data_IF_819049448009
#
_entry.id   IF_819049448009
#
_cell.length_a   1.000
_cell.length_b   1.000
_cell.length_c   1.000
_cell.angle_alpha   90.00
_cell.angle_beta   90.00
_cell.angle_gamma   90.00
#
_symmetry.space_group_name_H-M   'P 1'
#
loop_
_entity.id
_entity.type
_entity.pdbx_description
1 polymer ?
#
# COMPACT_ATOMS: atom_id res chain seq x y z
N UNK A 1 56.26 -17.45 13.85
CA UNK A 1 56.84 -16.50 15.24
C UNK A 1 58.07 -16.21 15.17
N UNK A 2 58.00 -14.68 15.26
CA UNK A 2 59.11 -13.90 15.95
C UNK A 2 58.85 -12.31 15.48
N UNK A 3 58.75 -11.15 16.58
CA UNK A 3 58.73 -10.09 16.35
C UNK A 3 59.39 -8.80 16.25
N UNK A 4 59.47 -8.11 15.38
CA UNK A 4 60.27 -6.38 15.33
C UNK A 4 59.85 -5.84 15.07
N UNK A 5 59.43 -4.30 15.24
CA UNK A 5 59.71 -3.87 16.35
C UNK A 5 59.02 -2.25 16.37
N UNK A 6 59.65 -1.96 17.88
CA UNK A 6 58.41 -0.62 18.13
C UNK A 6 59.36 0.73 16.83
N UNK A 7 58.95 1.87 16.90
CA UNK A 7 59.72 3.24 16.97
C UNK A 7 59.05 4.44 15.79
N UNK A 8 58.71 5.01 16.65
CA UNK A 8 58.30 6.47 15.97
C UNK A 8 58.88 6.97 14.85
N UNK A 9 58.30 7.73 14.03
CA UNK A 9 58.36 8.63 12.61
C UNK A 9 57.61 10.10 13.00
N UNK A 10 58.68 10.76 13.83
CA UNK A 10 58.38 12.05 13.12
C UNK A 10 58.57 12.56 11.80
N UNK A 11 58.10 13.20 11.42
CA UNK A 11 58.24 14.20 10.06
C UNK A 11 57.07 15.18 9.43
N UNK A 12 57.92 16.21 10.09
CA UNK A 12 57.48 17.28 9.25
C UNK A 12 57.76 17.44 7.97
N UNK A 13 57.03 17.34 7.42
CA UNK A 13 56.87 17.92 5.94
C UNK A 13 55.79 18.93 5.44
N UNK A 14 56.01 20.48 5.33
CA UNK A 14 55.42 21.34 4.34
C UNK A 14 54.64 20.82 2.89
N UNK A 15 53.43 21.31 2.76
CA UNK A 15 53.34 21.07 1.19
C UNK A 15 52.59 22.44 1.66
N UNK A 16 53.37 23.66 0.69
CA UNK A 16 52.34 24.59 0.28
C UNK A 16 51.39 24.33 -0.34
N UNK A 17 50.06 24.41 -0.18
CA UNK A 17 48.62 24.27 -0.93
C UNK A 17 48.40 25.84 -0.87
N UNK A 18 48.68 26.81 -1.55
CA UNK A 18 48.05 28.04 -1.96
C UNK A 18 46.31 28.24 -2.17
N UNK A 19 45.78 27.97 -1.72
CA UNK A 19 44.14 28.56 -1.48
C UNK A 19 43.97 29.13 -2.42
N UNK A 20 44.30 29.56 -3.50
CA UNK A 20 43.66 30.62 -4.28
C UNK A 20 41.81 31.35 -3.85
N UNK A 21 41.85 31.87 -3.08
CA UNK A 21 40.43 32.86 -2.56
C UNK A 21 39.42 32.75 -4.09
N UNK A 22 38.48 31.91 -4.15
CA UNK A 22 37.34 31.91 -5.26
C UNK A 22 36.61 32.60 -4.41
N UNK A 23 35.79 33.96 -4.23
CA UNK A 23 34.73 33.93 -3.65
C UNK A 23 33.53 32.83 -3.96
N UNK A 24 33.59 32.41 -2.90
CA UNK A 24 32.19 31.65 -3.02
C UNK A 24 30.77 32.50 -2.84
N UNK A 25 29.62 32.85 -3.14
CA UNK A 25 28.55 33.37 -2.72
C UNK A 25 28.24 32.67 -1.57
N UNK A 26 27.77 33.54 -0.90
CA UNK A 26 27.54 33.09 1.35
C UNK A 26 26.18 32.82 -0.02
N UNK A 27 25.85 31.07 0.68
CA UNK A 27 24.74 30.37 0.98
C UNK A 27 24.48 31.06 2.04
N UNK A 28 23.39 31.67 2.67
CA UNK A 28 22.24 31.75 3.38
C UNK A 28 21.72 30.11 3.98
N UNK A 29 22.34 29.85 5.17
CA UNK A 29 21.54 28.96 5.05
C UNK A 29 19.94 28.64 5.36
N UNK A 30 19.51 28.27 4.72
CA UNK A 30 17.91 27.80 4.88
C UNK A 30 18.07 26.76 5.28
N UNK A 31 17.66 26.54 6.15
CA UNK A 31 17.52 24.81 7.00
C UNK A 31 16.75 24.13 6.24
N UNK A 32 17.50 23.08 5.60
CA UNK A 32 17.18 22.07 4.77
C UNK A 32 16.21 21.27 6.34
N UNK A 33 15.37 21.54 6.80
CA UNK A 33 14.58 20.59 6.97
C UNK A 33 14.04 19.36 6.12
N UNK A 34 14.63 18.08 5.81
CA UNK A 34 13.89 17.28 5.05
C UNK A 34 12.43 17.21 5.05
N UNK A 35 11.42 17.62 4.58
CA UNK A 35 10.69 17.29 4.73
C UNK A 35 10.35 15.54 5.19
N UNK A 36 9.76 15.18 5.86
CA UNK A 36 9.72 14.03 6.81
C UNK A 36 8.90 13.03 5.59
N UNK A 37 9.92 12.12 4.58
CA UNK A 37 9.42 11.38 3.53
C UNK A 37 8.81 10.16 4.65
N UNK A 38 8.73 9.93 6.07
CA UNK A 38 8.51 8.71 6.19
C UNK A 38 6.48 8.65 6.26
N UNK A 39 5.78 10.19 5.99
CA UNK A 39 4.76 9.89 5.82
C UNK A 39 4.09 9.16 4.81
N UNK A 40 5.15 9.56 3.65
CA UNK A 40 4.60 9.15 2.41
C UNK A 40 5.50 7.44 1.82
N UNK A 41 6.10 7.35 2.43
CA UNK A 41 7.08 5.82 2.50
C UNK A 41 5.83 5.15 3.11
N UNK A 42 5.32 5.73 4.76
CA UNK A 42 4.35 4.58 4.89
C UNK A 42 3.26 3.83 4.05
N UNK A 43 2.46 5.52 3.60
CA UNK A 43 1.32 5.98 2.73
C UNK A 43 1.86 4.52 1.55
N UNK A 44 2.40 4.35 1.12
CA UNK A 44 3.14 3.73 -0.22
C UNK A 44 2.70 2.21 0.66
N UNK A 45 3.54 1.93 1.43
CA UNK A 45 3.32 0.62 2.29
C UNK A 45 1.81 0.47 2.49
N UNK A 46 1.00 0.79 2.94
CA UNK A 46 -0.24 0.42 3.15
C UNK A 46 -0.87 0.68 2.17
N UNK A 47 -0.75 1.58 0.80
CA UNK A 47 -1.41 1.35 -0.48
C UNK A 47 -1.10 -0.14 -1.21
N UNK A 48 0.12 -0.52 -1.06
CA UNK A 48 0.91 -1.75 -1.74
C UNK A 48 -0.07 -2.84 -0.76
N UNK A 49 -0.15 -2.87 0.63
CA UNK A 49 -1.36 -3.94 1.35
C UNK A 49 -2.21 -3.85 1.00
N UNK A 50 -2.88 -2.72 0.95
CA UNK A 50 -4.49 -2.88 0.63
C UNK A 50 -5.01 -2.95 -0.74
N UNK A 51 -4.18 -3.02 -1.63
CA UNK A 51 -4.09 -3.57 -2.75
C UNK A 51 -4.03 -4.92 -3.10
N UNK A 52 -2.58 -5.64 -2.08
CA UNK A 52 -3.16 -7.00 -2.09
C UNK A 52 -4.51 -7.51 -1.69
N UNK A 53 -4.96 -7.16 -0.77
CA UNK A 53 -6.22 -7.66 0.36
C UNK A 53 -7.14 -7.80 -0.76
N UNK A 54 -7.75 -6.63 -1.77
CA UNK A 54 -8.60 -6.27 -2.51
C UNK A 54 -8.13 -7.46 -3.80
N UNK A 55 -7.00 -7.84 -4.09
CA UNK A 55 -6.72 -8.94 -4.89
C UNK A 55 -7.12 -10.19 -4.65
N UNK A 56 -6.54 -10.59 -2.81
CA UNK A 56 -6.99 -11.43 -2.41
C UNK A 56 -8.30 -11.79 -2.76
N UNK A 57 -9.01 -11.22 -2.15
CA UNK A 57 -10.79 -11.14 -2.24
C UNK A 57 -11.19 -11.45 -3.89
N UNK A 58 -10.62 -10.51 -4.62
CA UNK A 58 -11.00 -10.85 -6.06
C UNK A 58 -10.63 -12.41 -6.70
N UNK A 59 -9.28 -12.66 -5.99
CA UNK A 59 -8.81 -14.08 -6.69
C UNK A 59 -9.12 -14.97 -6.00
N UNK A 60 -9.99 -15.03 -4.76
CA UNK A 60 -10.84 -16.42 -3.83
C UNK A 60 -12.28 -16.20 -4.86
N UNK A 61 -12.96 -15.43 -4.89
CA UNK A 61 -14.19 -14.87 -5.96
C UNK A 61 -13.35 -15.97 -6.91
N UNK A 62 -12.54 -15.29 -8.03
CA UNK A 62 -12.06 -16.18 -8.84
C UNK A 62 -11.94 -18.00 -9.25
N UNK A 63 -11.65 -18.04 -8.15
CA UNK A 63 -11.26 -19.86 -7.43
C UNK A 63 -12.86 -20.20 -7.48
N UNK A 64 -13.83 -19.41 -7.00
CA UNK A 64 -14.98 -19.87 -5.67
C UNK A 64 -14.76 -20.19 -4.57
N UNK A 65 -13.68 -20.23 -3.82
CA UNK A 65 -13.45 -20.26 -2.10
C UNK A 65 -13.96 -18.78 -1.69
N UNK A 66 -15.08 -18.83 -1.76
CA UNK A 66 -16.61 -17.84 -0.97
C UNK A 66 -16.12 -17.48 0.48
N UNK A 67 -15.47 -18.44 1.42
CA UNK A 67 -14.45 -18.11 2.59
C UNK A 67 -13.70 -17.63 3.06
N UNK A 68 -12.58 -17.40 1.61
CA UNK A 68 -11.44 -17.01 1.93
C UNK A 68 -11.65 -15.32 1.78
N UNK A 69 -12.61 -15.16 0.75
CA UNK A 69 -12.99 -13.87 0.17
C UNK A 69 -13.59 -13.44 1.35
N UNK A 70 -14.51 -13.85 2.10
CA UNK A 70 -15.33 -13.55 3.29
C UNK A 70 -14.52 -13.01 4.42
N UNK A 71 -13.33 -13.95 4.65
CA UNK A 71 -12.19 -13.73 5.40
C UNK A 71 -11.64 -12.41 5.56
N UNK A 72 -11.70 -12.04 3.98
CA UNK A 72 -10.86 -10.79 3.76
C UNK A 72 -11.56 -9.08 4.03
N UNK A 73 -13.15 -9.67 4.47
CA UNK A 73 -13.99 -8.54 4.59
C UNK A 73 -13.88 -8.95 5.96
N UNK A 74 -14.02 -6.93 6.62
CA UNK A 74 -13.75 -6.59 8.34
C UNK A 74 -15.37 -6.89 8.47
N UNK A 75 -15.07 -7.54 9.50
CA UNK A 75 -16.70 -7.85 11.17
C UNK A 75 -17.83 -7.31 10.88
N UNK A 76 -16.96 -5.58 10.79
CA UNK A 76 -17.89 -4.13 10.54
C UNK A 76 -18.20 -3.73 9.55
N UNK A 77 -18.23 -4.49 8.25
CA UNK A 77 -18.31 -4.59 6.51
C UNK A 77 -20.00 -5.38 6.51
N UNK A 78 -20.66 -4.51 5.80
CA UNK A 78 -21.97 -4.96 5.32
C UNK A 78 -22.02 -6.30 4.95
N UNK A 79 -20.73 -7.58 5.00
CA UNK A 79 -20.72 -8.06 4.33
C UNK A 79 -21.80 -9.58 4.78
N UNK A 80 -22.86 -9.05 5.47
CA UNK A 80 -23.65 -10.12 5.65
C UNK A 80 -23.33 -11.42 6.42
N UNK A 81 -23.94 -12.53 6.69
CA UNK A 81 -23.26 -14.02 6.86
C UNK A 81 -22.46 -14.74 5.72
N UNK A 82 -21.82 -15.65 5.96
CA UNK A 82 -21.04 -16.49 4.99
C UNK A 82 -21.87 -17.11 4.07
N UNK A 83 -22.74 -17.67 4.51
CA UNK A 83 -24.00 -18.45 3.46
C UNK A 83 -24.63 -17.46 2.64
N UNK A 84 -25.41 -16.32 2.87
CA UNK A 84 -25.29 -15.06 2.06
C UNK A 84 -24.73 -14.55 1.13
N UNK A 85 -23.40 -14.54 1.75
CA UNK A 85 -22.18 -14.39 0.89
C UNK A 85 -21.97 -15.03 -0.35
N UNK A 86 -22.11 -16.62 0.02
CA UNK A 86 -21.29 -17.34 -0.90
C UNK A 86 -22.70 -17.80 -1.88
N UNK A 87 -23.81 -17.77 -1.55
CA UNK A 87 -25.29 -17.50 -2.56
C UNK A 87 -25.16 -15.98 -3.55
N UNK A 88 -25.02 -14.89 -2.69
CA UNK A 88 -24.92 -13.82 -3.97
C UNK A 88 -23.91 -13.86 -4.46
N UNK A 89 -22.75 -14.67 -4.85
CA UNK A 89 -21.69 -14.97 -5.93
C UNK A 89 -21.10 -16.28 -6.22
N UNK A 90 -22.28 -16.70 -6.09
CA UNK A 90 -22.46 -18.68 -6.33
C UNK A 90 -22.25 -18.61 -8.05
N UNK A 91 -22.82 -17.48 -8.64
CA UNK A 91 -22.84 -17.56 -10.32
C UNK A 91 -22.36 -16.86 -10.78
N UNK A 92 -21.02 -16.65 -10.22
CA UNK A 92 -19.38 -15.62 -10.98
C UNK A 92 -18.97 -17.03 -11.32
N UNK A 93 -18.42 -16.81 -12.74
CA UNK A 93 -17.31 -17.66 -13.60
C UNK A 93 -16.28 -17.10 -13.49
N UNK A 94 -15.97 -15.71 -13.45
CA UNK A 94 -14.79 -15.20 -13.71
C UNK A 94 -14.97 -13.34 -13.03
N UNK A 95 -14.45 -13.10 -12.39
CA UNK A 95 -13.60 -11.62 -12.08
C UNK A 95 -12.43 -11.36 -13.11
N UNK A 96 -12.59 -9.95 -13.21
CA UNK A 96 -11.14 -9.39 -13.24
C UNK A 96 -11.44 -7.79 -12.78
N UNK A 97 -10.59 -7.31 -11.64
CA UNK A 97 -10.45 -6.28 -11.25
C UNK A 97 -8.91 -5.28 -11.99
N UNK A 98 -9.53 -3.59 -11.45
CA UNK A 98 -8.45 -3.10 -12.43
C UNK A 98 -8.30 -1.94 -11.16
N UNK A 99 -7.16 -1.18 -10.66
CA UNK A 99 -7.26 -0.25 -9.91
C UNK A 99 -7.54 1.24 -11.09
N UNK A 100 -8.15 1.64 -10.96
CA UNK A 100 -8.25 2.95 -12.07
C UNK A 100 -7.51 4.36 -11.97
N UNK A 101 -7.11 4.41 -10.87
CA UNK A 101 -6.52 5.97 -10.27
C UNK A 101 -5.76 5.90 -8.81
N UNK A 102 -5.03 7.04 -9.25
CA UNK A 102 -3.99 6.10 -7.05
C UNK A 102 -4.72 6.10 -6.06
N UNK A 103 -4.46 5.99 -5.38
CA UNK A 103 -4.92 5.52 -3.90
C UNK A 103 -5.29 6.54 -2.55
N UNK A 104 -5.75 6.79 -2.02
CA UNK A 104 -5.60 7.85 -1.35
C UNK A 104 -5.96 7.15 -0.21
N UNK A 105 -4.77 7.87 1.54
CA UNK A 105 -4.51 7.31 2.78
C UNK A 105 -5.36 8.28 3.57
N UNK A 106 -6.19 8.21 4.43
CA UNK A 106 -6.74 8.94 5.50
C UNK A 106 -6.13 8.84 6.58
N UNK A 107 -5.29 9.20 8.03
CA UNK A 107 -5.52 8.24 8.77
C UNK A 107 -6.63 8.92 10.22
N UNK A 108 -7.43 8.51 10.86
CA UNK A 108 -8.03 8.28 11.53
C UNK A 108 -7.80 8.08 12.87
N UNK A 109 -8.96 8.22 13.90
CA UNK A 109 -8.78 7.70 14.77
C UNK A 109 -9.31 6.17 15.33
N UNK A 110 -9.85 5.26 14.30
CA UNK A 110 -9.45 4.10 14.14
C UNK A 110 -8.92 3.26 13.45
N UNK A 111 -7.37 3.77 13.10
CA UNK A 111 -6.32 3.87 12.19
C UNK A 111 -5.97 4.42 10.75
N UNK A 112 -5.60 3.86 10.11
CA UNK A 112 -5.09 4.04 8.44
C UNK A 112 -6.13 3.79 7.27
N UNK A 113 -7.31 4.59 7.17
CA UNK A 113 -7.91 4.24 6.08
C UNK A 113 -6.80 4.50 4.54
N UNK A 114 -7.28 3.44 3.87
CA UNK A 114 -6.64 3.36 2.46
C UNK A 114 -8.10 3.49 1.45
N UNK A 115 -8.66 4.52 0.23
CA UNK A 115 -9.52 3.96 -0.56
C UNK A 115 -8.75 4.16 -2.08
N UNK A 116 -8.77 2.44 -2.52
CA UNK A 116 -8.94 2.06 -3.68
C UNK A 116 -9.74 2.60 -4.50
N UNK A 117 -9.31 3.06 -5.79
CA UNK A 117 -10.75 3.29 -7.06
C UNK A 117 -10.31 2.20 -7.62
N UNK A 118 -11.89 1.07 -8.00
CA UNK A 118 -11.54 0.20 -8.64
C UNK A 118 -12.52 0.10 -9.55
N UNK A 119 -12.29 -0.73 -10.79
CA UNK A 119 -13.31 -0.85 -11.61
C UNK A 119 -13.25 -2.97 -11.53
N UNK A 120 -14.10 -3.19 -11.89
CA UNK A 120 -13.91 -4.86 -12.17
C UNK A 120 -15.40 -5.05 -12.86
N UNK A 121 -14.87 -5.94 -13.72
CA UNK A 121 -15.82 -6.79 -14.37
C UNK A 121 -16.06 -8.51 -14.23
N UNK A 122 -17.42 -8.62 -13.91
CA UNK A 122 -17.81 -10.22 -13.57
C UNK A 122 -18.69 -10.81 -14.71
N UNK A 123 -17.97 -11.67 -15.04
CA UNK A 123 -18.52 -13.07 -16.09
C UNK A 123 -19.53 -14.26 -15.08
N UNK A 124 -20.71 -14.26 -15.07
CA UNK A 124 -21.36 -15.02 -14.79
C UNK A 124 -21.55 -16.42 -15.51
N UNK A 125 -21.72 -17.48 -14.73
CA UNK A 125 -21.69 -18.79 -15.67
C UNK A 125 -23.09 -18.87 -16.54
N UNK A 126 -24.13 -18.12 -16.26
CA UNK A 126 -25.30 -17.86 -17.50
C UNK A 126 -24.71 -16.97 -19.04
N UNK A 127 -23.01 -16.78 -18.76
CA UNK A 127 -22.28 -16.02 -19.68
C UNK A 127 -23.15 -14.22 -19.77
N UNK A 128 -23.31 -13.95 -18.99
CA UNK A 128 -23.62 -12.15 -18.62
C UNK A 128 -22.31 -11.74 -17.99
N UNK A 129 -22.72 -10.77 -18.57
CA UNK A 129 -21.30 -9.84 -17.95
C UNK A 129 -21.63 -8.14 -17.80
N UNK A 130 -20.78 -8.13 -16.19
CA UNK A 130 -21.57 -7.21 -15.53
C UNK A 130 -20.33 -6.50 -15.27
N UNK A 131 -20.34 -5.01 -15.28
CA UNK A 131 -18.91 -4.17 -14.97
C UNK A 131 -19.30 -3.17 -14.08
N UNK A 132 -18.86 -2.86 -12.85
CA UNK A 132 -18.94 -2.44 -11.54
C UNK A 132 -17.63 -1.17 -11.50
N UNK A 133 -17.73 0.06 -11.16
CA UNK A 133 -16.67 0.83 -11.19
C UNK A 133 -16.90 1.73 -9.27
N UNK A 134 -15.96 2.27 -8.78
CA UNK A 134 -16.00 2.80 -7.62
C UNK A 134 -14.82 2.88 -6.69
N UNK A 135 -15.10 2.46 -5.66
CA UNK A 135 -13.70 2.32 -4.47
C UNK A 135 -13.63 1.59 -3.76
N UNK A 136 -13.13 0.56 -3.13
CA UNK A 136 -12.57 -0.33 -2.09
C UNK A 136 -12.09 0.55 -0.72
N UNK A 137 -12.85 0.00 0.22
CA UNK A 137 -12.34 0.94 1.76
C UNK A 137 -11.20 0.03 2.09
N UNK A 138 -10.05 -0.16 2.51
CA UNK A 138 -9.44 -0.91 3.29
C UNK A 138 -8.90 0.04 4.72
N UNK A 139 -9.02 -0.62 5.71
CA UNK A 139 -8.91 0.15 7.31
C UNK A 139 -7.91 -0.93 7.68
N UNK A 140 -6.51 -0.28 8.34
CA UNK A 140 -5.55 -1.10 8.96
C UNK A 140 -6.64 -1.59 10.37
N UNK A 141 -6.42 -2.95 11.13
CA UNK A 141 -7.95 -3.06 12.45
C UNK A 141 -6.72 -2.43 13.05
N UNK A 142 -6.86 -1.72 14.28
CA UNK A 142 -6.65 -1.44 15.44
C UNK A 142 -6.54 -2.57 16.52
N UNK A 143 -5.16 -2.96 17.00
CA UNK A 143 -5.28 -4.19 17.83
C UNK A 143 -3.78 -5.26 17.35
N UNK A 144 -3.53 -6.18 18.68
CA UNK A 144 -2.53 -7.47 17.71
C UNK A 144 -2.70 -7.84 17.02
N UNK A 145 -4.01 -8.21 16.44
CA UNK A 145 -4.00 -8.79 14.66
C UNK A 145 -4.10 -7.10 13.59
N UNK A 146 -3.24 -6.51 13.51
CA UNK A 146 -2.82 -5.72 12.76
C UNK A 146 -2.95 -5.69 11.16
N UNK A 147 -4.00 -6.72 10.70
CA UNK A 147 -4.39 -6.93 9.63
C UNK A 147 -5.41 -5.71 8.86
N UNK A 148 -4.69 -5.59 8.13
CA UNK A 148 -6.06 -5.25 7.03
C UNK A 148 -7.09 -5.62 5.93
N UNK A 149 -8.37 -4.93 6.31
CA UNK A 149 -9.66 -5.62 5.86
C UNK A 149 -10.55 -4.76 5.14
N UNK A 150 -10.97 -4.86 4.34
CA UNK A 150 -12.20 -4.91 3.84
C UNK A 150 -13.17 -3.86 4.22
N UNK A 151 -13.46 -3.01 4.52
CA UNK A 151 -14.64 -2.33 5.51
C UNK A 151 -15.77 -1.84 5.00
N UNK A 152 -15.54 -1.49 2.63
CA UNK A 152 -16.63 -0.98 2.25
C UNK A 152 -16.22 -1.35 0.90
N UNK A 153 -17.27 -1.76 0.08
CA UNK A 153 -17.29 -1.78 -1.56
C UNK A 153 -18.34 -0.76 -2.18
N UNK A 154 -18.00 0.77 -2.12
CA UNK A 154 -18.47 1.71 -2.93
C UNK A 154 -18.58 1.66 -3.84
N UNK A 155 -19.43 0.51 -4.75
CA UNK A 155 -19.28 0.65 -6.41
C UNK A 155 -21.09 0.46 -7.04
N UNK A 156 -20.86 1.32 -8.32
CA UNK A 156 -22.09 1.22 -9.21
C UNK A 156 -21.69 0.50 -10.12
N UNK A 157 -22.87 -0.40 -10.92
CA UNK A 157 -22.64 -0.60 -12.18
C UNK A 157 -22.99 0.25 -13.16
N UNK A 158 -22.07 -0.01 -14.08
CA UNK A 158 -21.49 0.61 -14.97
C UNK A 158 -22.99 0.12 -16.03
N UNK A 159 -24.11 1.27 -16.07
CA UNK A 159 -24.72 0.67 -17.22
C UNK A 159 -23.85 1.31 -18.93
N UNK A 160 -24.42 0.18 -19.61
CA UNK A 160 -24.20 0.02 -21.11
C UNK A 160 -24.95 0.94 -21.92
#
# INVERSE_FOLDING_TARGET
MASVSCGDRKTDKENDIQLEEREDPAVKGQDMIEEDNTDTANDQGSIVTAKRIVNKYFEALNRGDFTEAYEQMSRNSERGTSSEFAEKNAEIETVTVNFTQDATVSDGANGSEVTLPIRYTVKTKNNNTMTYTGSAVVVKGTGEDDSYQITAMNVNREDT
#
